data_IF_646514018272
#
_entry.id   IF_646514018272
#
_cell.length_a   1.000
_cell.length_b   1.000
_cell.length_c   1.000
_cell.angle_alpha   90.00
_cell.angle_beta   90.00
_cell.angle_gamma   90.00
#
_symmetry.space_group_name_H-M   'P 1'
#
loop_
_entity.id
_entity.type
_entity.pdbx_description
1 polymer ?
#
# COMPACT_ATOMS: atom_id res chain seq x y z
N UNK A 1 -18.04 -19.50 -7.15
CA UNK A 1 -17.24 -18.99 -7.71
C UNK A 1 -16.27 -17.96 -5.93
N UNK A 2 -15.03 -18.93 -6.20
CA UNK A 2 -14.24 -17.88 -5.43
C UNK A 2 -14.00 -16.17 -5.31
N UNK A 3 -13.51 -16.00 -4.36
CA UNK A 3 -13.22 -14.23 -4.48
C UNK A 3 -11.58 -13.74 -5.61
N UNK A 4 -11.75 -13.34 -6.34
CA UNK A 4 -10.58 -13.04 -7.48
C UNK A 4 -10.36 -11.35 -6.94
N UNK A 5 -8.86 -10.99 -7.18
CA UNK A 5 -8.49 -9.19 -7.12
C UNK A 5 -7.07 -9.84 -8.16
N UNK A 6 -6.72 -7.90 -8.22
CA UNK A 6 -5.56 -7.99 -8.89
C UNK A 6 -4.37 -7.73 -7.81
N UNK A 7 -3.61 -8.62 -7.91
CA UNK A 7 -2.52 -8.36 -6.87
C UNK A 7 -0.88 -8.09 -7.56
N UNK A 8 -0.20 -7.37 -7.32
CA UNK A 8 0.83 -6.55 -7.50
C UNK A 8 2.07 -7.87 -7.16
N UNK A 9 1.77 -7.65 -5.92
CA UNK A 9 2.99 -8.63 -5.06
C UNK A 9 2.50 -9.28 -3.98
N UNK A 10 3.28 -10.38 -3.48
CA UNK A 10 2.96 -10.73 -1.83
C UNK A 10 4.78 -10.84 -1.60
N UNK A 11 4.85 -9.94 -1.19
CA UNK A 11 6.38 -9.57 -0.35
C UNK A 11 6.10 -10.14 1.65
N UNK A 12 6.55 -11.01 1.49
CA UNK A 12 7.47 -11.76 2.56
C UNK A 12 8.31 -11.17 3.14
N UNK A 13 8.50 -11.00 4.95
CA UNK A 13 9.62 -10.85 5.80
C UNK A 13 9.59 -8.97 5.06
N UNK A 14 8.61 -8.35 5.54
CA UNK A 14 8.65 -7.08 5.65
C UNK A 14 8.91 -7.11 7.12
N UNK A 15 9.34 -6.03 7.80
CA UNK A 15 9.86 -5.13 8.57
C UNK A 15 9.35 -3.83 8.68
N UNK A 16 8.80 -2.98 7.86
CA UNK A 16 9.01 -1.42 8.45
C UNK A 16 6.99 -1.22 8.11
N UNK A 17 6.63 -1.84 7.89
CA UNK A 17 5.14 -1.92 7.73
C UNK A 17 3.83 -2.29 8.72
N UNK A 18 4.31 -2.40 9.62
CA UNK A 18 3.87 -2.35 11.17
C UNK A 18 4.66 -3.60 12.03
N UNK A 19 4.58 -3.56 13.02
CA UNK A 19 4.90 -4.77 14.25
C UNK A 19 5.27 -5.96 14.14
N UNK A 20 6.32 -6.34 13.75
CA UNK A 20 7.57 -7.50 13.67
C UNK A 20 7.36 -8.06 12.05
N UNK A 21 7.82 -8.91 12.37
CA UNK A 21 7.84 -9.90 10.86
C UNK A 21 6.66 -9.70 9.53
N UNK A 22 6.06 -9.21 8.87
CA UNK A 22 4.78 -9.30 8.32
C UNK A 22 5.39 -9.85 6.64
N UNK A 23 4.39 -9.69 5.91
CA UNK A 23 4.00 -10.33 4.41
C UNK A 23 2.70 -9.05 4.50
N UNK A 24 3.52 -8.46 3.27
CA UNK A 24 2.95 -7.44 2.49
C UNK A 24 1.61 -7.69 1.19
N UNK A 25 1.04 -7.46 1.16
CA UNK A 25 -0.14 -7.87 0.03
C UNK A 25 0.12 -6.38 -0.45
N UNK A 26 0.55 -6.62 -2.13
CA UNK A 26 0.21 -5.31 -2.87
C UNK A 26 -1.13 -4.96 -3.84
N UNK A 27 -2.42 -4.93 -3.76
CA UNK A 27 -3.39 -5.14 -4.17
C UNK A 27 -3.40 -3.79 -5.23
N UNK A 28 -3.76 -4.21 -6.58
CA UNK A 28 -3.82 -3.22 -7.35
C UNK A 28 -4.98 -2.42 -7.32
N UNK A 29 -4.53 -1.23 -8.39
CA UNK A 29 -6.23 -0.25 -8.09
C UNK A 29 -5.41 0.91 -7.12
N UNK A 30 -5.44 2.51 -7.62
CA UNK A 30 -5.72 3.08 -6.74
C UNK A 30 -6.34 4.43 -7.83
N UNK A 31 -7.33 5.02 -6.84
CA UNK A 31 -8.34 6.21 -7.32
C UNK A 31 -6.94 7.72 -7.44
N UNK A 32 -5.97 7.74 -6.89
CA UNK A 32 -4.70 8.94 -7.06
C UNK A 32 -4.03 8.39 -8.08
N UNK A 33 -3.31 9.61 -8.69
CA UNK A 33 -2.28 9.68 -9.45
C UNK A 33 -1.24 10.35 -9.18
N UNK A 34 -0.32 9.90 -7.78
CA UNK A 34 0.53 10.91 -6.97
C UNK A 34 1.60 10.96 -8.12
N UNK A 35 2.11 12.16 -7.94
CA UNK A 35 3.98 11.82 -9.34
C UNK A 35 4.61 11.59 -9.02
N UNK A 36 4.91 11.31 -7.34
CA UNK A 36 5.82 10.78 -6.71
C UNK A 36 5.73 9.15 -6.83
N UNK A 37 4.22 8.39 -6.76
CA UNK A 37 4.09 7.14 -6.72
C UNK A 37 5.58 6.08 -7.18
N UNK A 38 5.64 5.22 -5.82
CA UNK A 38 6.23 4.33 -6.36
C UNK A 38 6.30 2.95 -6.76
N UNK A 39 5.05 2.70 -6.93
CA UNK A 39 3.97 1.11 -7.50
C UNK A 39 2.77 1.52 -8.91
N UNK A 40 3.39 2.43 -10.21
CA UNK A 40 2.55 2.80 -11.23
C UNK A 40 2.10 1.44 -11.63
N UNK A 41 2.61 0.42 -11.76
CA UNK A 41 1.59 -0.75 -11.93
C UNK A 41 0.13 -0.79 -11.30
N UNK A 42 -0.29 -0.37 -10.05
CA UNK A 42 -1.09 -0.31 -9.16
C UNK A 42 -1.99 0.80 -9.51
N UNK A 43 -2.00 1.45 -10.52
CA UNK A 43 -2.71 2.64 -11.15
C UNK A 43 -4.09 1.90 -12.07
N UNK A 44 -4.15 0.55 -12.54
CA UNK A 44 -5.12 -0.23 -12.60
C UNK A 44 -5.49 -1.23 -12.34
N UNK A 45 -6.61 -1.97 -12.60
CA UNK A 45 -7.17 -3.39 -11.96
C UNK A 45 -7.16 -3.77 -13.04
N UNK A 46 -5.92 -4.31 -13.83
CA UNK A 46 -6.13 -5.15 -14.86
C UNK A 46 -4.77 -6.25 -14.25
N UNK A 47 -4.63 -7.05 -15.16
CA UNK A 47 -3.27 -7.76 -15.45
C UNK A 47 -2.53 -6.61 -16.72
N UNK A 48 -0.84 -6.56 -16.00
CA UNK A 48 -0.12 -5.81 -16.67
C UNK A 48 1.34 -6.44 -16.85
N UNK A 49 2.09 -6.42 -18.14
CA UNK A 49 3.36 -7.04 -18.66
C UNK A 49 3.98 -5.76 -18.56
N UNK A 50 4.99 -5.98 -17.74
CA UNK A 50 6.41 -4.99 -17.52
C UNK A 50 7.32 -5.34 -18.31
N UNK A 51 8.46 -4.47 -19.14
CA UNK A 51 9.32 -4.90 -19.67
C UNK A 51 10.90 -3.86 -19.05
N UNK A 52 11.89 -4.72 -18.21
CA UNK A 52 12.78 -4.47 -17.92
C UNK A 52 13.82 -4.48 -19.08
N UNK A 53 13.92 -3.38 -19.86
CA UNK A 53 14.89 -2.90 -20.83
C UNK A 53 16.20 -3.65 -20.34
N UNK A 54 17.05 -2.63 -19.30
CA UNK A 54 18.67 -3.24 -19.18
C UNK A 54 18.93 -5.47 -18.56
N UNK A 55 17.67 -5.65 -18.90
CA UNK A 55 17.97 -7.35 -19.20
C UNK A 55 17.32 -7.67 -20.21
N UNK A 56 17.05 -7.41 -21.10
CA UNK A 56 16.87 -7.31 -22.49
C UNK A 56 18.29 -7.91 -23.26
N UNK A 57 18.00 -9.13 -23.74
CA UNK A 57 19.49 -9.21 -24.81
C UNK A 57 18.99 -8.97 -26.03
N UNK A 58 17.63 -8.58 -26.25
CA UNK A 58 17.62 -8.63 -27.99
C UNK A 58 17.24 -10.00 -28.88
N UNK A 59 17.20 -11.34 -27.83
CA UNK A 59 16.79 -12.52 -28.76
C UNK A 59 15.88 -12.71 -29.15
N UNK A 60 14.19 -11.92 -29.33
CA UNK A 60 13.12 -11.75 -29.94
C UNK A 60 11.95 -13.18 -29.75
N UNK A 61 12.29 -13.83 -28.64
CA UNK A 61 11.78 -14.78 -28.00
C UNK A 61 10.55 -14.07 -27.73
N UNK A 62 10.35 -13.05 -27.64
CA UNK A 62 9.19 -12.75 -26.61
C UNK A 62 8.26 -12.10 -27.89
N UNK A 63 8.54 -11.92 -28.81
CA UNK A 63 7.74 -11.19 -29.87
C UNK A 63 7.38 -12.83 -30.98
N UNK A 64 8.28 -13.53 -30.98
CA UNK A 64 8.02 -14.86 -31.56
C UNK A 64 6.55 -15.29 -30.88
N UNK A 65 6.42 -15.46 -29.53
CA UNK A 65 5.16 -15.51 -28.85
C UNK A 65 4.42 -14.93 -28.67
N UNK A 66 4.02 -13.58 -29.02
CA UNK A 66 3.51 -13.09 -28.81
C UNK A 66 2.11 -13.36 -29.78
N UNK A 67 0.71 -13.42 -29.38
CA UNK A 67 -0.50 -13.69 -30.45
C UNK A 67 -0.69 -12.71 -30.99
N UNK A 68 -0.50 -11.23 -30.10
CA UNK A 68 -0.93 -9.86 -30.98
C UNK A 68 0.03 -9.38 -31.79
N UNK A 69 1.35 -10.06 -31.93
CA UNK A 69 2.44 -9.47 -32.73
C UNK A 69 3.50 -8.50 -32.23
N UNK A 70 3.34 -7.84 -31.15
CA UNK A 70 4.34 -7.29 -30.11
C UNK A 70 5.40 -7.12 -30.77
N UNK A 71 6.10 -6.56 -30.71
CA UNK A 71 7.81 -6.40 -31.06
C UNK A 71 8.48 -6.75 -29.59
N UNK A 72 9.61 -6.66 -30.19
CA UNK A 72 11.18 -6.82 -28.92
C UNK A 72 10.91 -5.65 -27.81
N UNK A 73 10.69 -4.46 -28.54
CA UNK A 73 10.02 -2.97 -28.41
C UNK A 73 8.51 -2.83 -27.86
N UNK A 74 8.10 -2.77 -26.42
CA UNK A 74 6.61 -3.20 -25.96
C UNK A 74 6.29 -1.60 -26.21
N UNK A 75 6.55 -1.13 -26.04
CA UNK A 75 6.01 0.43 -25.65
C UNK A 75 5.14 0.68 -26.93
N UNK A 76 5.59 0.95 -28.06
CA UNK A 76 4.60 1.65 -29.52
C UNK A 76 3.05 1.01 -29.30
N UNK A 77 3.64 -0.82 -28.95
CA UNK A 77 2.40 -1.75 -29.12
C UNK A 77 1.41 -2.03 -27.97
N UNK A 78 2.15 -0.80 -26.63
CA UNK A 78 1.37 -1.53 -25.03
C UNK A 78 -0.13 -2.00 -25.51
N UNK A 79 -0.85 -0.84 -25.93
CA UNK A 79 -2.43 -1.03 -26.09
C UNK A 79 -2.33 -2.45 -26.56
N UNK A 80 -2.05 -3.21 -27.48
CA UNK A 80 -2.31 -3.88 -28.24
C UNK A 80 -2.42 -5.65 -27.32
N UNK A 81 -1.59 -4.99 -25.76
CA UNK A 81 -1.36 -6.30 -25.04
C UNK A 81 -2.53 -6.70 -24.13
N UNK A 82 -3.14 -7.99 -24.49
CA UNK A 82 -3.91 -8.87 -24.12
C UNK A 82 -3.31 -9.44 -22.08
N UNK A 83 -2.07 -9.14 -21.77
CA UNK A 83 -1.22 -9.50 -20.64
C UNK A 83 -1.67 -11.00 -20.83
N UNK A 84 -1.62 -11.96 -21.88
CA UNK A 84 -1.57 -13.43 -22.16
C UNK A 84 -0.31 -14.06 -20.88
N UNK A 85 0.98 -13.67 -20.80
CA UNK A 85 1.78 -14.19 -20.53
C UNK A 85 3.09 -14.67 -21.21
N UNK A 86 2.55 -14.73 -22.50
CA UNK A 86 3.24 -15.59 -23.77
C UNK A 86 5.15 -15.19 -23.55
N UNK A 87 4.88 -14.15 -23.41
CA UNK A 87 6.40 -13.25 -23.86
C UNK A 87 6.92 -13.41 -22.58
N UNK A 88 6.75 -13.57 -21.44
CA UNK A 88 6.66 -13.64 -19.69
C UNK A 88 7.67 -15.37 -19.94
N UNK A 89 6.56 -16.06 -20.36
CA UNK A 89 7.91 -17.09 -20.62
C UNK A 89 8.33 -18.11 -21.52
N UNK A 90 8.54 -17.11 -22.43
CA UNK A 90 9.49 -17.66 -23.39
C UNK A 90 10.35 -16.26 -23.44
N UNK A 91 10.90 -15.49 -21.95
CA UNK A 91 11.88 -14.41 -21.89
C UNK A 91 12.76 -15.27 -21.28
N UNK A 92 13.88 -16.25 -21.49
CA UNK A 92 14.88 -16.62 -20.81
C UNK A 92 15.66 -16.10 -19.62
N UNK A 93 15.71 -14.41 -19.88
CA UNK A 93 16.42 -13.35 -19.02
C UNK A 93 15.59 -12.57 -18.56
N UNK A 94 14.39 -13.18 -18.10
CA UNK A 94 12.72 -12.78 -17.66
C UNK A 94 12.94 -10.96 -17.23
N UNK A 95 13.00 -10.70 -18.71
CA UNK A 95 12.82 -8.95 -19.34
C UNK A 95 11.51 -8.57 -19.72
N UNK A 96 10.62 -9.70 -19.64
CA UNK A 96 8.85 -9.51 -19.53
C UNK A 96 8.87 -10.28 -17.93
N UNK A 97 8.14 -9.69 -17.53
CA UNK A 97 7.57 -9.79 -16.23
C UNK A 97 5.94 -9.70 -15.79
N UNK A 98 5.41 -10.54 -15.13
CA UNK A 98 3.85 -9.85 -14.54
C UNK A 98 4.43 -9.27 -13.79
N UNK A 99 3.61 -7.48 -13.89
CA UNK A 99 3.65 -6.89 -12.40
C UNK A 99 2.30 -7.00 -11.80
N UNK A 100 1.29 -7.14 -12.76
CA UNK A 100 -0.19 -7.46 -11.63
C UNK A 100 -0.50 -8.64 -12.37
N UNK A 101 -1.68 -9.72 -11.23
CA UNK A 101 -1.97 -10.99 -11.85
C UNK A 101 -3.63 -10.78 -10.81
N UNK A 102 -4.07 -11.37 -11.89
CA UNK A 102 -5.21 -11.96 -11.51
C UNK A 102 -5.00 -13.19 -10.50
N UNK A 103 -5.27 -12.94 -9.39
CA UNK A 103 -5.41 -14.12 -8.48
C UNK A 103 -6.86 -14.59 -7.91
N UNK A 104 -6.79 -15.98 -7.28
CA UNK A 104 -7.35 -16.16 -6.39
C UNK A 104 -7.05 -16.13 -4.98
N UNK A 105 -8.33 -15.36 -4.49
CA UNK A 105 -8.30 -15.16 -2.55
C UNK A 105 -7.53 -16.31 -2.28
N UNK A 106 -8.19 -17.08 -1.87
CA UNK A 106 -7.64 -18.75 -1.44
C UNK A 106 -6.33 -19.26 -1.88
N UNK A 107 -5.58 -18.87 -2.98
CA UNK A 107 -4.07 -18.88 -3.24
C UNK A 107 -3.21 -17.89 -2.40
N UNK A 108 -3.95 -16.60 -2.52
CA UNK A 108 -2.92 -15.69 -1.62
C UNK A 108 -2.92 -15.76 0.09
N UNK A 109 -4.02 -16.47 0.77
CA UNK A 109 -4.33 -17.45 1.67
C UNK A 109 -3.05 -18.31 2.26
N UNK A 110 -3.15 -18.82 1.11
CA UNK A 110 -2.36 -20.05 1.06
C UNK A 110 -1.01 -20.00 0.99
N UNK A 111 -0.45 -18.18 0.53
CA UNK A 111 1.05 -18.04 0.33
C UNK A 111 1.23 -17.39 1.57
N UNK A 112 0.26 -16.49 2.63
CA UNK A 112 0.68 -15.99 3.30
C UNK A 112 0.59 -17.30 4.34
N UNK A 113 0.06 -17.88 4.38
CA UNK A 113 0.00 -19.42 5.34
C UNK A 113 1.56 -20.02 5.60
N UNK A 114 2.21 -20.35 4.64
CA UNK A 114 3.92 -20.51 4.57
C UNK A 114 4.66 -20.04 5.58
N UNK A 115 4.26 -18.68 5.94
CA UNK A 115 4.85 -18.03 6.91
C UNK A 115 4.71 -17.96 8.53
N UNK A 116 3.75 -18.54 8.46
CA UNK A 116 2.49 -18.13 10.01
C UNK A 116 3.78 -18.20 11.21
N UNK A 117 4.83 -19.10 10.81
CA UNK A 117 5.44 -19.56 12.33
C UNK A 117 6.31 -18.20 12.30
N UNK A 118 6.68 -17.81 11.50
CA UNK A 118 7.42 -16.36 11.51
C UNK A 118 6.50 -14.81 12.36
N UNK A 119 5.40 -14.81 11.81
CA UNK A 119 4.53 -14.35 12.47
C UNK A 119 4.21 -14.34 13.96
N UNK A 120 4.05 -15.56 14.21
CA UNK A 120 3.91 -16.07 15.87
C UNK A 120 5.18 -15.66 16.50
N UNK A 121 6.31 -15.85 16.04
CA UNK A 121 7.49 -15.70 16.75
C UNK A 121 7.71 -13.73 17.05
N UNK A 122 7.19 -12.94 16.03
CA UNK A 122 7.90 -11.63 16.07
C UNK A 122 6.76 -10.92 16.04
N UNK A 123 5.63 -11.05 16.39
CA UNK A 123 4.16 -10.97 16.99
C UNK A 123 3.83 -9.87 15.10
N UNK A 124 4.52 -10.15 14.61
CA UNK A 124 4.14 -9.87 13.16
C UNK A 124 2.75 -10.43 12.45
N UNK A 125 2.42 -10.48 11.12
CA UNK A 125 1.07 -10.76 10.79
C UNK A 125 0.95 -10.14 9.09
N UNK A 126 -0.22 -9.58 8.50
CA UNK A 126 0.16 -9.56 7.16
C UNK A 126 -0.73 -7.46 7.33
N UNK A 127 0.06 -7.40 6.22
CA UNK A 127 -0.13 -5.81 6.10
C UNK A 127 -0.59 -5.44 4.56
N UNK A 128 -2.16 -5.26 4.65
CA UNK A 128 -2.58 -4.84 3.45
C UNK A 128 -2.16 -3.42 3.00
N UNK A 129 -1.46 -3.51 1.52
CA UNK A 129 -0.80 -2.28 0.80
C UNK A 129 -1.06 -2.56 -0.76
N UNK A 130 -0.42 -1.62 -1.33
CA UNK A 130 0.05 -1.81 -3.04
C UNK A 130 -0.30 -0.72 -3.58
N UNK A 131 -1.23 -0.44 -4.69
CA UNK A 131 -1.96 1.06 -5.14
C UNK A 131 -2.86 1.82 -4.31
N UNK A 132 -4.21 1.08 -3.93
CA UNK A 132 -4.91 1.01 -2.69
C UNK A 132 -5.70 -0.18 -2.95
N UNK A 133 -5.43 -0.81 -1.48
CA UNK A 133 -6.10 -2.05 -0.95
C UNK A 133 -7.81 -2.32 -0.77
N UNK A 134 -8.39 -1.05 -0.57
CA UNK A 134 -9.60 -0.67 -0.29
C UNK A 134 -10.24 -0.10 -1.65
N UNK A 135 -9.16 -0.43 -3.01
CA UNK A 135 -10.31 -0.03 -4.38
C UNK A 135 -10.25 -1.80 -4.73
N UNK A 136 -10.32 -2.72 -3.98
CA UNK A 136 -10.71 -3.78 -4.59
C UNK A 136 -11.80 -4.65 -2.89
N UNK A 137 -12.94 -3.78 -2.40
CA UNK A 137 -13.83 -3.93 -1.40
C UNK A 137 -13.92 -5.57 -0.55
N UNK A 138 -14.52 -6.01 -2.13
CA UNK A 138 -14.58 -7.43 -1.90
C UNK A 138 -13.45 -8.36 -1.59
N UNK A 139 -12.58 -8.47 -1.87
CA UNK A 139 -11.18 -9.02 -2.13
C UNK A 139 -10.76 -8.59 -0.56
N UNK A 140 -10.72 -7.62 -0.16
CA UNK A 140 -10.57 -6.72 1.00
C UNK A 140 -11.18 -7.60 2.15
N UNK A 141 -12.36 -7.22 2.40
CA UNK A 141 -13.39 -7.97 2.90
C UNK A 141 -13.06 -9.24 3.15
N UNK A 142 -13.01 -10.29 1.90
CA UNK A 142 -13.17 -11.26 2.30
C UNK A 142 -11.15 -12.11 2.62
N UNK A 143 -10.49 -11.35 2.34
CA UNK A 143 -8.70 -11.54 2.83
C UNK A 143 -9.01 -11.95 4.15
N UNK A 144 -8.97 -10.16 4.69
CA UNK A 144 -9.29 -9.68 6.00
C UNK A 144 -10.17 -10.39 7.10
N UNK A 145 -11.30 -10.51 6.53
CA UNK A 145 -11.88 -12.10 7.37
C UNK A 145 -11.22 -13.38 7.45
N UNK A 146 -10.98 -13.75 6.45
CA UNK A 146 -10.30 -15.24 6.67
C UNK A 146 -8.95 -15.10 7.62
N UNK A 147 -8.12 -14.10 7.19
CA UNK A 147 -6.90 -14.17 7.91
C UNK A 147 -6.96 -13.80 9.70
N UNK A 148 -7.95 -13.13 9.62
CA UNK A 148 -8.70 -12.62 11.27
C UNK A 148 -9.25 -13.29 11.76
N UNK A 149 -9.82 -14.72 11.22
CA UNK A 149 -10.40 -16.12 12.16
C UNK A 149 -9.27 -16.97 12.33
N UNK A 150 -8.11 -16.98 11.06
CA UNK A 150 -7.07 -17.86 11.86
C UNK A 150 -6.14 -16.92 12.78
N UNK A 151 -6.79 -16.03 13.43
CA UNK A 151 -5.63 -15.14 14.31
C UNK A 151 -4.40 -14.56 14.16
N UNK A 152 -4.19 -14.04 12.69
CA UNK A 152 -3.38 -13.06 12.47
C UNK A 152 -3.41 -11.72 12.72
N UNK A 153 -2.73 -10.78 13.16
CA UNK A 153 -2.57 -9.57 12.85
C UNK A 153 -2.68 -8.96 11.41
N UNK A 154 -3.43 -8.18 11.54
CA UNK A 154 -3.76 -7.26 10.25
C UNK A 154 -3.58 -5.49 10.19
N UNK A 155 -2.80 -5.21 9.21
CA UNK A 155 -2.59 -4.09 9.62
C UNK A 155 -2.89 -3.08 7.96
N UNK A 156 -3.07 -2.38 7.88
CA UNK A 156 -3.36 -1.23 6.55
C UNK A 156 -2.81 -0.39 5.97
N UNK A 157 -2.37 -0.25 5.15
CA UNK A 157 -1.95 1.19 4.30
C UNK A 157 -2.96 1.73 3.48
N UNK A 158 -3.30 2.64 3.59
CA UNK A 158 -4.16 3.42 2.87
C UNK A 158 -4.18 5.19 2.31
N UNK A 159 -4.59 5.43 1.27
CA UNK A 159 -4.44 6.66 0.79
C UNK A 159 -5.57 7.50 1.02
N UNK A 160 -6.54 6.99 1.50
CA UNK A 160 -8.20 7.42 2.47
C UNK A 160 -8.91 7.71 1.74
N UNK A 161 -8.85 7.63 0.23
CA UNK A 161 -9.87 7.70 -1.05
C UNK A 161 -10.53 6.80 -1.38
N UNK A 162 -11.70 6.21 -0.04
CA UNK A 162 -12.84 5.29 -0.64
C UNK A 162 -14.41 5.71 -0.18
N UNK A 163 -15.12 5.00 -0.02
CA UNK A 163 -16.04 4.82 0.07
C UNK A 163 -15.89 4.07 1.86
N UNK A 164 -16.21 4.79 2.82
CA UNK A 164 -15.69 4.55 4.83
C UNK A 164 -16.55 3.18 4.19
N UNK A 165 -18.06 3.26 4.34
CA UNK A 165 -18.73 2.52 5.16
C UNK A 165 -18.84 1.32 3.88
N UNK A 166 -18.49 0.93 3.16
CA UNK A 166 -18.15 -0.28 2.07
C UNK A 166 -17.11 -0.90 2.26
N UNK A 167 -16.02 -0.04 2.96
CA UNK A 167 -14.68 -0.60 3.78
C UNK A 167 -14.60 -1.31 5.43
N UNK A 168 -15.49 -0.76 5.90
CA UNK A 168 -15.87 -0.52 7.53
C UNK A 168 -15.53 -1.97 8.07
N UNK A 169 -16.06 -2.97 7.68
CA UNK A 169 -15.91 -3.83 8.57
C UNK A 169 -14.57 -4.62 8.08
N UNK A 170 -13.71 -4.29 7.08
CA UNK A 170 -12.29 -4.49 6.77
C UNK A 170 -11.39 -3.68 8.12
N UNK A 171 -11.77 -2.29 8.18
CA UNK A 171 -11.10 -1.39 9.02
C UNK A 171 -11.28 -1.71 10.65
N UNK A 172 -12.71 -2.45 10.99
CA UNK A 172 -12.66 -2.82 12.03
C UNK A 172 -12.48 -4.22 12.34
N UNK A 173 -11.52 -5.07 11.48
CA UNK A 173 -10.31 -5.73 12.01
C UNK A 173 -9.64 -5.60 11.76
N UNK A 174 -8.52 -4.57 11.71
CA UNK A 174 -7.23 -4.15 11.41
C UNK A 174 -6.66 -3.77 13.34
N UNK A 175 -5.43 -3.92 13.16
CA UNK A 175 -4.63 -3.90 14.48
C UNK A 175 -4.50 -2.78 14.15
N UNK A 176 -3.87 -2.23 13.21
CA UNK A 176 -3.00 -0.81 12.88
C UNK A 176 -3.55 -0.32 11.19
N UNK A 177 -3.96 0.74 11.03
CA UNK A 177 -4.13 1.71 10.22
C UNK A 177 -3.13 2.73 10.04
N UNK A 178 -2.40 2.33 9.08
CA UNK A 178 -1.74 4.16 8.01
C UNK A 178 -2.64 4.83 6.96
N UNK A 179 -2.80 5.48 7.57
CA UNK A 179 -3.42 6.94 6.54
C UNK A 179 -2.87 7.65 6.12
N UNK A 180 -2.66 7.87 4.48
CA UNK A 180 -1.74 9.04 4.21
C UNK A 180 -2.47 10.24 3.99
N UNK A 181 -2.31 11.32 4.70
CA UNK A 181 -2.25 12.79 4.49
C UNK A 181 -1.08 13.37 3.82
N UNK A 182 -1.61 13.31 2.02
CA UNK A 182 -0.27 13.93 1.15
C UNK A 182 -0.03 15.68 1.28
N UNK A 183 -1.12 15.97 1.16
CA UNK A 183 -1.29 17.63 1.45
C UNK A 183 -2.78 18.60 2.24
N UNK A 184 -2.40 19.34 2.75
CA UNK A 184 -3.72 19.83 3.33
C UNK A 184 -4.12 21.17 2.11
N UNK A 185 -3.64 21.49 1.70
CA UNK A 185 -4.56 22.27 0.45
C UNK A 185 -5.07 21.85 -0.51
N UNK A 186 -6.21 21.41 -0.78
CA UNK A 186 -7.17 21.19 -1.91
C UNK A 186 -6.42 20.82 -3.14
N UNK A 187 -6.16 22.07 -3.76
CA UNK A 187 -5.87 22.55 -4.92
C UNK A 187 -4.25 21.65 -5.48
N UNK A 188 -3.42 22.46 -4.26
CA UNK A 188 -2.51 21.28 -4.62
C UNK A 188 -2.11 19.88 -3.97
N UNK A 189 -3.20 19.26 -3.26
CA UNK A 189 -3.30 17.79 -3.20
C UNK A 189 -4.14 16.86 -4.64
N UNK A 190 -4.31 18.08 -5.81
CA UNK A 190 -5.60 17.50 -6.62
C UNK A 190 -4.12 17.90 -7.44
N UNK A 191 -3.92 18.88 -8.14
CA UNK A 191 -2.36 19.09 -8.67
C UNK A 191 -1.44 17.91 -9.15
N UNK A 192 -0.73 17.57 -7.59
CA UNK A 192 -0.08 16.27 -7.57
C UNK A 192 -0.48 14.98 -7.39
N UNK A 193 -2.23 14.89 -6.98
CA UNK A 193 -2.61 13.11 -6.73
C UNK A 193 -3.21 12.75 -7.87
N UNK A 194 -4.28 14.30 -8.40
CA UNK A 194 -5.45 13.81 -9.52
C UNK A 194 -6.72 13.80 -8.75
N UNK A 195 -6.81 13.78 -7.43
CA UNK A 195 -7.93 14.06 -6.76
C UNK A 195 -7.78 15.67 -5.47
N UNK A 196 -9.03 15.84 -5.23
CA UNK A 196 -8.95 16.45 -3.71
C UNK A 196 -8.74 15.88 -2.40
N UNK A 197 -8.48 16.15 -1.41
CA UNK A 197 -8.47 15.63 -0.15
C UNK A 197 -9.90 15.63 0.74
N UNK A 198 -10.78 16.53 0.38
CA UNK A 198 -11.74 16.57 1.33
C UNK A 198 -12.66 15.46 1.59
N UNK A 199 -12.46 14.09 0.77
CA UNK A 199 -13.27 12.74 1.25
C UNK A 199 -12.03 12.14 2.17
N UNK A 200 -10.79 12.58 1.73
CA UNK A 200 -9.20 11.77 2.64
C UNK A 200 -9.66 12.50 3.93
N UNK A 201 -9.80 13.73 4.03
CA UNK A 201 -9.82 14.63 5.21
C UNK A 201 -10.93 14.20 6.10
N UNK A 202 -12.25 13.63 5.45
CA UNK A 202 -13.45 12.82 6.22
C UNK A 202 -13.42 11.56 6.52
N UNK A 203 -12.71 11.17 5.65
CA UNK A 203 -12.23 9.65 6.23
C UNK A 203 -11.39 9.36 7.13
N UNK A 204 -10.45 10.68 7.26
CA UNK A 204 -9.72 10.23 8.44
C UNK A 204 -10.51 10.80 9.86
N UNK A 205 -11.16 11.62 9.89
CA UNK A 205 -12.15 12.10 11.21
C UNK A 205 -12.76 10.68 11.44
N UNK A 206 -12.97 9.92 10.30
CA UNK A 206 -14.15 9.04 10.35
C UNK A 206 -13.27 7.86 11.20
N UNK A 207 -12.07 7.60 11.19
CA UNK A 207 -11.43 6.38 11.84
C UNK A 207 -11.85 6.61 13.59
N UNK A 208 -11.50 7.54 14.11
CA UNK A 208 -12.49 7.61 15.43
C UNK A 208 -13.37 6.70 15.92
N UNK A 209 -14.37 6.85 14.61
CA UNK A 209 -15.34 6.25 14.86
C UNK A 209 -15.54 4.44 15.36
N UNK A 210 -14.20 4.37 14.96
CA UNK A 210 -14.00 2.61 14.61
C UNK A 210 -14.17 2.36 16.10
N UNK A 211 -15.10 1.16 16.24
CA UNK A 211 -15.14 0.52 17.34
C UNK A 211 -14.17 -0.24 18.36
N UNK A 212 -14.22 -1.25 19.04
CA UNK A 212 -13.44 -2.30 19.13
C UNK A 212 -13.49 -3.35 18.76
N UNK A 213 -12.93 -4.09 18.09
CA UNK A 213 -12.65 -5.09 17.35
C UNK A 213 -13.59 -6.54 17.56
N UNK A 214 -14.38 -6.81 16.76
CA UNK A 214 -15.52 -7.96 16.66
C UNK A 214 -14.80 -8.79 17.42
N UNK A 215 -15.42 -9.97 18.25
CA UNK A 215 -14.86 -10.57 18.66
C UNK A 215 -13.62 -11.22 19.52
N UNK A 216 -12.84 -9.85 20.19
CA UNK A 216 -11.48 -9.61 20.65
C UNK A 216 -12.67 -10.18 22.68
N UNK A 217 -12.99 -11.40 22.84
CA UNK A 217 -13.81 -11.34 23.80
C UNK A 217 -12.74 -12.84 23.84
N UNK A 218 -11.75 -12.78 24.83
CA UNK A 218 -10.52 -13.70 25.46
C UNK A 218 -11.26 -15.08 24.78
N UNK A 219 -10.56 -15.66 23.20
CA UNK A 219 -10.21 -17.04 23.24
C UNK A 219 -8.85 -17.71 23.29
N UNK A 220 -9.39 -18.00 25.15
CA UNK A 220 -8.76 -18.89 25.93
C UNK A 220 -8.58 -20.22 25.40
N UNK A 221 -8.29 -20.71 24.41
CA UNK A 221 -7.93 -21.47 24.16
C UNK A 221 -6.72 -22.20 23.81
N UNK A 222 -5.85 -22.68 24.57
CA UNK A 222 -4.39 -22.88 24.44
C UNK A 222 -4.63 -24.44 23.55
N UNK A 223 -5.30 -24.63 22.29
CA UNK A 223 -4.54 -25.48 21.42
C UNK A 223 -2.78 -25.51 21.33
N UNK A 224 -2.25 -26.15 21.23
CA UNK A 224 -0.91 -25.70 21.22
C UNK A 224 -0.38 -25.54 19.64
N UNK A 225 0.21 -24.54 19.06
CA UNK A 225 0.20 -24.23 17.77
C UNK A 225 -0.63 -23.02 17.33
N UNK A 226 -1.69 -22.28 18.17
CA UNK A 226 -2.22 -21.03 17.86
C UNK A 226 -0.99 -19.99 18.37
N UNK A 227 -1.55 -19.27 17.36
CA UNK A 227 -0.99 -17.99 17.15
C UNK A 227 -1.35 -16.78 18.27
N UNK A 228 -0.16 -15.87 19.32
CA UNK A 228 -0.49 -15.68 20.05
C UNK A 228 -1.45 -14.38 20.07
N UNK A 229 -2.56 -14.21 20.47
CA UNK A 229 -3.59 -13.09 20.17
C UNK A 229 -3.32 -11.83 20.42
N UNK A 230 -3.57 -10.58 19.06
CA UNK A 230 -2.87 -9.66 19.13
C UNK A 230 -2.68 -9.07 20.35
N UNK A 231 -1.91 -7.72 21.01
CA UNK A 231 -1.71 -7.22 21.64
C UNK A 231 -2.64 -6.75 21.76
N UNK A 232 -3.77 -5.69 21.17
CA UNK A 232 -4.81 -4.84 21.02
C UNK A 232 -5.98 -6.03 21.45
N UNK A 233 -6.50 -6.70 22.21
CA UNK A 233 -7.68 -6.89 22.32
C UNK A 233 -8.48 -6.58 22.93
N UNK A 234 -9.45 -5.61 22.35
CA UNK A 234 -10.45 -4.65 23.02
C UNK A 234 -10.45 -3.66 22.96
N UNK A 235 -9.91 -2.70 22.00
CA UNK A 235 -9.35 -1.56 21.53
C UNK A 235 -10.13 -1.52 19.72
N UNK A 236 -10.04 -0.21 19.38
CA UNK A 236 -9.95 -0.20 18.14
C UNK A 236 -8.96 -0.65 17.30
N UNK A 237 -8.62 0.03 15.89
CA UNK A 237 -7.02 0.03 15.41
C UNK A 237 -6.62 1.46 15.94
N UNK A 238 -5.04 1.08 16.06
CA UNK A 238 -4.42 1.94 16.36
C UNK A 238 -4.40 3.03 14.99
N UNK A 239 -3.68 3.97 15.25
CA UNK A 239 -4.22 5.14 13.63
C UNK A 239 -2.55 5.44 13.56
N UNK A 240 -1.96 5.81 12.60
CA UNK A 240 -0.99 6.48 12.02
C UNK A 240 -1.02 7.17 11.08
N UNK A 241 -1.44 8.66 11.03
CA UNK A 241 -1.24 9.71 10.29
C UNK A 241 -0.07 9.32 8.76
N UNK A 242 0.45 8.97 7.88
CA UNK A 242 1.11 8.94 7.50
C UNK A 242 1.12 10.68 6.10
N UNK A 243 2.86 11.13 6.18
CA UNK A 243 2.49 12.32 5.12
C UNK A 243 4.69 11.94 4.49
N UNK A 244 4.07 11.41 3.59
CA UNK A 244 5.02 11.43 2.39
C UNK A 244 5.62 12.52 2.45
N UNK A 245 6.73 12.54 2.33
CA UNK A 245 7.61 14.12 2.42
C UNK A 245 7.99 14.46 1.24
N UNK A 246 7.72 15.14 0.46
CA UNK A 246 8.02 15.59 -0.98
C UNK A 246 8.92 16.59 -1.08
N UNK A 247 10.05 17.09 -1.13
CA UNK A 247 10.89 18.20 -1.23
C UNK A 247 10.23 19.21 -2.51
N UNK A 248 10.02 20.11 -2.43
CA UNK A 248 9.45 21.11 -3.22
C UNK A 248 7.80 21.11 -4.00
N UNK A 249 7.15 20.25 -2.79
CA UNK A 249 5.96 20.08 -2.84
C UNK A 249 4.84 19.66 -1.82
N UNK A 250 5.48 19.49 -0.88
CA UNK A 250 4.49 19.09 0.71
C UNK A 250 5.22 19.31 2.02
N UNK A 251 6.69 19.67 1.44
CA UNK A 251 8.02 19.85 2.71
C UNK A 251 7.67 21.07 3.66
N UNK A 252 6.42 22.25 3.20
CA UNK A 252 6.44 23.65 3.81
C UNK A 252 5.98 23.67 5.04
N UNK A 253 6.65 24.62 6.24
CA UNK A 253 6.26 24.01 7.53
C UNK A 253 5.01 24.21 7.80
N UNK A 254 3.92 25.16 7.34
CA UNK A 254 2.88 25.64 7.16
C UNK A 254 1.85 24.33 6.85
N UNK A 255 2.54 23.48 5.64
CA UNK A 255 1.41 22.73 5.81
C UNK A 255 1.49 21.41 6.18
N UNK A 256 2.87 21.10 7.08
CA UNK A 256 2.93 20.47 8.14
C UNK A 256 2.36 20.59 9.61
N UNK A 257 2.35 21.99 9.61
CA UNK A 257 1.78 22.26 10.90
C UNK A 257 0.37 22.05 10.93
N UNK A 258 -0.47 22.58 9.82
CA UNK A 258 -1.74 22.51 9.37
C UNK A 258 -2.10 21.37 9.70
N UNK A 259 -1.60 20.01 8.70
CA UNK A 259 -1.83 18.45 9.19
C UNK A 259 -1.42 17.87 10.66
N UNK A 260 -0.97 18.22 11.35
CA UNK A 260 -0.20 17.99 12.56
C UNK A 260 -2.04 18.86 13.19
N UNK A 261 -2.36 19.86 13.41
CA UNK A 261 -2.90 20.33 13.89
C UNK A 261 -4.90 19.91 13.14
N UNK A 262 -4.97 19.47 12.58
CA UNK A 262 -6.44 18.50 11.93
C UNK A 262 -5.83 17.42 12.38
N UNK A 263 -4.71 16.76 12.38
CA UNK A 263 -4.71 14.85 12.94
C UNK A 263 -4.86 15.77 14.65
N UNK A 264 -4.91 16.28 14.78
CA UNK A 264 -4.54 16.77 16.68
C UNK A 264 -6.28 16.69 16.94
N UNK A 265 -6.85 18.16 16.24
CA UNK A 265 -8.29 17.85 16.43
C UNK A 265 -9.29 16.78 16.47
N UNK A 266 -8.99 15.96 15.33
CA UNK A 266 -9.87 15.01 14.70
C UNK A 266 -9.55 13.51 15.25
N UNK A 267 -8.43 13.52 15.51
CA UNK A 267 -7.48 11.78 16.26
C UNK A 267 -6.61 11.98 17.20
N UNK A 268 -7.23 12.69 18.45
CA UNK A 268 -6.39 13.45 19.35
C UNK A 268 -5.39 12.20 20.33
N UNK A 269 -5.39 10.70 19.77
CA UNK A 269 -4.80 9.75 19.68
C UNK A 269 -3.77 8.91 19.00
N UNK A 270 -4.15 9.40 17.51
CA UNK A 270 -3.29 9.26 16.84
C UNK A 270 -1.60 9.49 17.02
N UNK A 271 -0.84 8.75 16.07
CA UNK A 271 0.57 8.99 15.72
C UNK A 271 0.78 9.38 14.52
N UNK A 272 2.01 10.43 14.21
CA UNK A 272 1.97 10.77 12.98
C UNK A 272 3.78 10.69 12.39
N UNK A 273 3.58 9.44 11.13
CA UNK A 273 5.01 9.21 11.11
C UNK A 273 5.59 10.32 9.09
N UNK A 274 6.16 10.75 9.59
CA UNK A 274 6.82 11.78 8.40
C UNK A 274 7.87 10.75 7.87
N UNK A 275 7.73 10.54 6.41
CA UNK A 275 8.35 9.41 5.53
C UNK A 275 8.97 10.20 4.65
N UNK A 276 10.47 10.66 4.70
CA UNK A 276 10.87 11.51 3.38
C UNK A 276 11.21 10.49 2.06
N UNK A 277 11.00 11.43 0.94
CA UNK A 277 10.52 11.06 -0.99
C UNK A 277 11.87 10.32 -0.86
N UNK A 278 11.72 9.11 -1.96
CA UNK A 278 12.79 8.68 -2.32
C UNK A 278 12.13 8.20 -4.25
N UNK A 279 13.08 8.08 -4.74
CA UNK A 279 13.06 8.06 -6.54
C UNK A 279 13.50 6.60 -6.94
N UNK A 280 12.73 5.41 -5.51
CA UNK A 280 12.63 4.11 -6.22
C UNK A 280 11.94 3.84 -7.35
N UNK A 281 10.81 4.16 -7.47
CA UNK A 281 9.87 3.49 -8.20
C UNK A 281 10.15 3.61 -10.14
N UNK A 282 11.40 4.97 -10.34
CA UNK A 282 12.16 5.17 -11.80
C UNK A 282 11.95 3.59 -12.59
N UNK A 283 12.11 2.80 -11.93
CA UNK A 283 12.55 1.08 -12.97
C UNK A 283 11.01 0.17 -13.54
N UNK A 284 10.26 0.72 -12.46
CA UNK A 284 8.85 0.58 -12.58
C UNK A 284 8.19 0.92 -13.94
N UNK A 285 8.43 2.54 -13.77
CA UNK A 285 7.95 3.76 -14.54
C UNK A 285 8.84 2.90 -16.07
N UNK A 286 9.93 2.75 -16.27
CA UNK A 286 10.33 2.47 -17.51
C UNK A 286 10.13 1.01 -17.79
N UNK A 287 9.93 0.01 -17.12
CA UNK A 287 9.20 -1.23 -17.44
C UNK A 287 7.69 -0.99 -17.71
N UNK A 288 6.88 0.30 -17.69
CA UNK A 288 5.53 0.24 -17.96
C UNK A 288 5.60 1.55 -19.18
N UNK A 289 6.48 1.85 -19.65
CA UNK A 289 6.96 2.68 -20.46
C UNK A 289 6.12 3.95 -20.27
N UNK A 290 6.06 4.28 -18.60
CA UNK A 290 5.35 5.55 -18.40
C UNK A 290 6.76 6.55 -18.92
N UNK A 291 6.02 8.11 -18.31
CA UNK A 291 6.75 9.38 -17.99
C UNK A 291 7.36 9.18 -16.62
N UNK A 292 8.93 9.35 -16.60
CA UNK A 292 8.58 9.87 -14.59
C UNK A 292 9.19 10.93 -14.81
N UNK A 293 7.57 11.98 -14.36
CA UNK A 293 7.77 13.16 -14.47
C UNK A 293 8.07 13.85 -12.83
N UNK A 294 9.11 14.33 -12.21
CA UNK A 294 9.32 14.62 -11.01
C UNK A 294 10.46 15.36 -11.16
N UNK A 295 10.57 16.32 -12.00
CA UNK A 295 10.83 17.84 -12.11
C UNK A 295 10.57 18.82 -10.32
N UNK A 296 12.27 18.89 -10.07
CA UNK A 296 11.80 20.22 -8.88
C UNK A 296 11.53 18.89 -7.24
N UNK A 297 11.29 17.70 -7.73
CA UNK A 297 11.47 16.91 -6.26
C UNK A 297 12.78 16.23 -5.97
N UNK A 298 12.73 16.45 -4.41
CA UNK A 298 13.98 16.37 -3.75
C UNK A 298 13.69 15.34 -2.87
N UNK A 299 14.64 14.83 -1.90
CA UNK A 299 14.51 13.88 -0.60
C UNK A 299 15.10 14.94 0.14
N UNK A 300 13.91 15.17 1.12
CA UNK A 300 14.59 16.49 2.42
C UNK A 300 16.07 15.49 3.22
N UNK A 301 16.11 16.67 3.39
CA UNK A 301 17.54 15.90 4.42
C UNK A 301 17.48 15.94 5.86
N UNK A 302 18.23 14.89 6.51
CA UNK A 302 18.10 14.88 8.35
C UNK A 302 17.47 16.27 8.66
N UNK A 303 18.73 17.69 8.40
CA UNK A 303 18.18 18.69 9.67
C UNK A 303 16.96 19.31 9.08
N UNK A 304 16.12 19.09 7.53
CA UNK A 304 14.86 19.22 7.22
C UNK A 304 14.02 18.18 7.99
N UNK A 305 13.90 17.08 7.69
CA UNK A 305 13.14 16.07 8.43
C UNK A 305 13.00 16.28 9.98
N UNK A 306 14.45 16.86 10.99
CA UNK A 306 14.07 17.35 12.33
C UNK A 306 13.84 18.24 12.48
N UNK A 307 13.60 18.96 11.72
CA UNK A 307 12.52 20.43 12.11
C UNK A 307 11.23 20.29 11.84
N UNK A 308 10.84 19.55 10.54
CA UNK A 308 9.06 19.28 10.50
C UNK A 308 8.72 17.87 11.57
N UNK A 309 9.47 17.04 12.35
CA UNK A 309 9.43 16.38 13.44
C UNK A 309 9.00 17.47 14.09
N UNK A 310 9.29 18.01 14.70
CA UNK A 310 9.81 19.28 15.67
C UNK A 310 8.04 20.33 15.61
N UNK A 311 7.59 20.56 14.72
CA UNK A 311 6.75 20.76 14.40
C UNK A 311 5.61 20.08 14.94
N UNK A 312 5.68 18.90 14.18
CA UNK A 312 4.33 18.04 14.53
C UNK A 312 4.07 17.65 16.15
N UNK A 313 5.52 17.29 16.73
CA UNK A 313 5.48 17.57 18.20
C UNK A 313 5.00 18.75 18.97
N UNK A 314 4.91 20.01 18.35
CA UNK A 314 4.44 21.65 18.89
C UNK A 314 3.20 21.16 18.78
N UNK A 315 2.51 20.84 17.92
CA UNK A 315 1.12 20.74 17.40
C UNK A 315 0.50 19.87 18.67
N UNK A 316 1.18 19.25 19.92
CA UNK A 316 0.92 18.16 20.44
C UNK A 316 0.57 16.29 19.66
N UNK A 317 1.38 16.42 18.86
CA UNK A 317 0.68 14.79 18.13
C UNK A 317 1.86 13.95 18.32
N UNK A 318 1.66 12.86 18.86
CA UNK A 318 3.32 11.79 19.32
C UNK A 318 3.68 11.69 17.69
N UNK A 319 5.10 11.12 17.53
CA UNK A 319 5.53 11.09 16.22
C UNK A 319 5.60 9.08 16.57
N UNK A 320 5.06 8.67 15.31
CA UNK A 320 5.78 7.38 15.13
C UNK A 320 6.81 6.62 14.18
N UNK A 321 7.93 5.90 14.56
CA UNK A 321 8.75 5.44 13.53
C UNK A 321 8.89 3.81 13.59
N UNK A 322 8.31 3.71 12.63
CA UNK A 322 8.36 2.09 12.40
C UNK A 322 9.50 1.26 11.15
N UNK A 323 10.59 2.13 11.41
CA UNK A 323 11.72 1.75 10.75
C UNK A 323 13.10 1.35 11.52
#
# INVERSE_FOLDING_TARGET
MGVKGYIMQIQPFSVNDGEGIRTDIFIAGCPLRCRWCSNPEGFTQREVIGWHRRRCIGCGACSAACPQGIGIEMDPDRDKCIACGACVHACPENARVRMVTLMDADDVIREIHKHRLFYAYSGGGVTFSGGEATSQPELLDYLSRELYDMGYSLDLESCGYFDFESVRPALERMDLIFMDLKHMDPEEHKKYTGVSNELILENIAKLGTLGTRPGASAATSAVAGSLPASSHAGSGPEIVIRIPVIGGVNNSEENIAASAAFVHDVLPDARMELLPYHSLGRIKYEALGMPFDQEGFYTPDAGEMDRLRAIVAEQGVLLADFR
#
